data_IF_160327260477
#
_entry.id   IF_160327260477
#
_cell.length_a   1.000
_cell.length_b   1.000
_cell.length_c   1.000
_cell.angle_alpha   90.00
_cell.angle_beta   90.00
_cell.angle_gamma   90.00
#
_symmetry.space_group_name_H-M   'P 1'
#
loop_
_entity.id
_entity.type
_entity.pdbx_description
1 polymer ?
#
# COMPACT_ATOMS: atom_id res chain seq x y z
N UNK A 1 -40.16 3.31 52.35
CA UNK A 1 -40.59 2.47 50.97
C UNK A 1 -39.68 3.17 49.78
N UNK A 2 -38.75 4.19 50.21
CA UNK A 2 -37.47 4.50 49.00
C UNK A 2 -36.29 3.66 49.09
N UNK A 3 -35.72 3.59 50.54
CA UNK A 3 -34.88 2.79 50.50
C UNK A 3 -34.83 1.27 49.88
N UNK A 4 -35.67 0.75 50.03
CA UNK A 4 -35.69 -0.71 49.25
C UNK A 4 -35.79 -0.62 47.93
N UNK A 5 -36.00 0.22 47.50
CA UNK A 5 -35.68 0.29 45.83
C UNK A 5 -34.69 0.90 45.68
N UNK A 6 -33.66 1.68 46.53
CA UNK A 6 -32.53 1.89 46.21
C UNK A 6 -31.57 1.09 46.72
N UNK A 7 -31.62 -0.15 46.75
CA UNK A 7 -30.96 -1.35 47.10
C UNK A 7 -31.04 -2.37 46.33
N UNK A 8 -32.22 -2.57 45.88
CA UNK A 8 -32.75 -3.27 44.64
C UNK A 8 -32.18 -2.98 43.19
N UNK A 9 -31.90 -1.20 42.85
CA UNK A 9 -30.95 -1.18 41.87
C UNK A 9 -29.71 -0.92 42.00
N UNK A 10 -29.05 -1.05 43.26
CA UNK A 10 -27.43 -1.48 43.56
C UNK A 10 -27.39 -3.16 43.32
N UNK A 11 -28.30 -3.78 43.84
CA UNK A 11 -28.20 -5.13 43.77
C UNK A 11 -27.91 -6.19 42.09
N UNK A 12 -29.15 -5.36 41.58
CA UNK A 12 -29.22 -5.83 40.03
C UNK A 12 -28.22 -4.70 39.39
N UNK A 13 -27.19 -3.79 39.80
CA UNK A 13 -26.33 -2.59 39.06
C UNK A 13 -25.03 -4.06 39.16
N UNK A 14 -24.89 -4.45 40.55
CA UNK A 14 -23.94 -5.19 41.46
C UNK A 14 -23.63 -6.53 40.16
N UNK A 15 -25.06 -7.00 39.99
CA UNK A 15 -25.24 -8.34 39.28
C UNK A 15 -24.99 -8.24 38.00
N UNK A 16 -25.50 -7.51 37.20
CA UNK A 16 -25.15 -6.74 36.00
C UNK A 16 -23.55 -6.83 35.63
N UNK A 17 -22.96 -5.49 36.36
CA UNK A 17 -21.59 -6.07 36.73
C UNK A 17 -20.18 -7.22 36.89
N UNK A 18 -21.33 -8.05 37.17
CA UNK A 18 -20.51 -9.41 37.80
C UNK A 18 -20.82 -10.29 36.40
N UNK A 19 -21.76 -10.55 35.68
CA UNK A 19 -22.36 -11.00 34.97
C UNK A 19 -21.48 -10.54 33.43
N UNK A 20 -20.88 -9.46 33.23
CA UNK A 20 -20.19 -8.96 32.10
C UNK A 20 -19.01 -8.89 32.73
N UNK A 21 -18.06 -9.07 33.75
CA UNK A 21 -17.13 -9.41 34.59
C UNK A 21 -16.80 -11.07 34.10
N UNK A 22 -17.92 -12.03 34.39
CA UNK A 22 -17.71 -13.12 34.23
C UNK A 22 -18.43 -13.67 32.27
N UNK A 23 -18.44 -13.29 31.71
CA UNK A 23 -18.44 -12.98 30.49
C UNK A 23 -16.89 -12.52 29.42
N UNK A 24 -16.63 -11.69 30.10
CA UNK A 24 -15.16 -11.11 29.78
C UNK A 24 -13.72 -12.75 30.19
N UNK A 25 -14.09 -12.27 31.59
CA UNK A 25 -13.57 -14.08 31.89
C UNK A 25 -13.29 -15.18 30.86
N UNK A 26 -14.91 -15.46 30.78
CA UNK A 26 -15.16 -16.38 29.97
C UNK A 26 -14.80 -16.56 28.57
N UNK A 27 -14.74 -15.21 27.77
CA UNK A 27 -14.12 -14.53 26.67
C UNK A 27 -12.58 -14.83 26.80
N UNK A 28 -11.73 -14.80 28.03
CA UNK A 28 -10.33 -14.94 28.53
C UNK A 28 -10.05 -16.29 28.19
N UNK A 29 -10.84 -17.36 29.00
CA UNK A 29 -10.88 -18.68 29.32
C UNK A 29 -11.13 -19.64 28.19
N UNK A 30 -11.35 -19.11 27.20
CA UNK A 30 -11.98 -19.60 26.14
C UNK A 30 -10.61 -20.17 25.38
N UNK A 31 -10.23 -21.61 25.22
CA UNK A 31 -8.87 -22.13 24.79
C UNK A 31 -9.00 -21.20 22.97
N UNK A 32 -8.60 -20.67 22.27
CA UNK A 32 -8.99 -20.28 20.76
C UNK A 32 -9.34 -21.40 20.17
N UNK A 33 -10.24 -21.37 19.41
CA UNK A 33 -10.82 -22.03 18.75
C UNK A 33 -9.83 -22.65 17.62
N UNK A 34 -9.43 -23.80 17.13
CA UNK A 34 -8.69 -23.63 15.81
C UNK A 34 -9.24 -23.38 14.59
N UNK A 35 -8.40 -22.47 13.85
CA UNK A 35 -8.66 -22.11 13.07
C UNK A 35 -9.34 -22.97 12.14
N UNK A 36 -10.70 -22.89 11.23
CA UNK A 36 -10.84 -24.14 10.42
C UNK A 36 -10.93 -23.81 8.88
N UNK A 37 -9.83 -24.57 8.44
CA UNK A 37 -9.22 -24.38 6.82
C UNK A 37 -10.49 -24.87 6.11
N UNK A 38 -11.54 -25.30 6.39
CA UNK A 38 -12.13 -25.65 5.06
C UNK A 38 -12.78 -24.80 4.30
N UNK A 39 -13.32 -23.37 4.94
CA UNK A 39 -13.82 -22.50 4.10
C UNK A 39 -13.14 -21.92 3.18
N UNK A 40 -11.77 -21.74 3.56
CA UNK A 40 -10.43 -21.62 3.18
C UNK A 40 -10.23 -22.21 1.72
N UNK A 41 -10.42 -23.69 1.61
CA UNK A 41 -10.32 -24.68 1.15
C UNK A 41 -11.18 -24.81 0.11
N UNK A 42 -12.50 -24.25 0.36
CA UNK A 42 -13.71 -24.37 -0.35
C UNK A 42 -13.60 -22.83 -1.19
N UNK A 43 -13.00 -21.99 -0.86
CA UNK A 43 -12.77 -20.84 -1.94
C UNK A 43 -11.31 -21.21 -2.80
N UNK A 44 -10.69 -21.54 -2.25
CA UNK A 44 -9.94 -21.86 -3.49
C UNK A 44 -9.93 -22.97 -3.96
N UNK A 45 -11.04 -23.66 -4.58
CA UNK A 45 -11.57 -24.87 -4.86
C UNK A 45 -12.58 -23.58 -5.92
N UNK A 46 -13.62 -22.89 -5.79
CA UNK A 46 -14.25 -22.27 -6.48
C UNK A 46 -13.53 -21.42 -7.41
N UNK A 47 -12.49 -20.59 -6.48
CA UNK A 47 -11.36 -19.51 -7.27
C UNK A 47 -11.04 -20.12 -8.38
N UNK A 48 -10.36 -21.18 -8.40
CA UNK A 48 -10.01 -22.33 -9.40
C UNK A 48 -10.75 -22.96 -10.48
N UNK A 49 -12.45 -22.98 -10.14
CA UNK A 49 -12.92 -23.42 -11.27
C UNK A 49 -13.30 -22.07 -12.09
N UNK A 50 -13.45 -21.26 -12.14
CA UNK A 50 -13.70 -19.57 -12.64
C UNK A 50 -12.33 -19.14 -13.16
N UNK A 51 -11.42 -19.84 -13.34
CA UNK A 51 -10.10 -19.52 -13.60
C UNK A 51 -9.93 -18.37 -12.81
N UNK A 52 -10.08 -18.34 -11.98
CA UNK A 52 -9.56 -16.70 -11.29
C UNK A 52 -8.04 -16.66 -10.25
N UNK A 53 -7.33 -16.53 -10.61
CA UNK A 53 -5.83 -16.58 -10.03
C UNK A 53 -6.06 -15.14 -8.66
N UNK A 54 -5.72 -16.29 -7.70
CA UNK A 54 -5.75 -15.67 -6.33
C UNK A 54 -3.95 -16.06 -5.63
N UNK A 55 -4.21 -14.94 -4.90
CA UNK A 55 -2.36 -14.64 -4.32
C UNK A 55 -2.82 -14.86 -2.89
N UNK A 56 -2.00 -15.45 -1.72
CA UNK A 56 -2.19 -15.04 -0.70
C UNK A 56 -0.60 -13.96 -0.12
N UNK A 57 -1.75 -12.97 0.31
CA UNK A 57 -1.05 -11.57 0.79
C UNK A 57 -1.33 -11.53 2.34
N UNK A 58 -1.69 -12.27 3.39
CA UNK A 58 -1.78 -12.15 4.61
C UNK A 58 -0.72 -12.30 5.20
N UNK A 59 0.02 -11.45 5.68
CA UNK A 59 0.85 -10.77 6.45
C UNK A 59 1.22 -11.81 7.82
N UNK A 60 0.27 -12.39 8.51
CA UNK A 60 0.51 -12.90 9.65
C UNK A 60 0.61 -14.70 9.26
N UNK A 61 -0.38 -14.68 7.94
CA UNK A 61 0.45 -16.19 7.40
C UNK A 61 1.52 -16.24 6.69
N UNK A 62 1.75 -15.15 5.78
CA UNK A 62 3.09 -15.65 5.21
C UNK A 62 4.31 -15.52 6.14
N UNK A 63 4.71 -14.85 7.63
CA UNK A 63 5.68 -14.99 8.34
C UNK A 63 5.38 -16.16 8.86
N UNK A 64 4.77 -16.82 8.78
CA UNK A 64 4.44 -18.21 9.83
C UNK A 64 4.23 -19.01 8.87
N UNK A 65 4.56 -19.24 7.42
CA UNK A 65 4.32 -20.55 6.41
C UNK A 65 5.07 -21.46 6.73
N UNK A 66 6.43 -21.31 7.54
CA UNK A 66 7.10 -22.52 8.58
C UNK A 66 6.53 -23.27 8.88
N UNK A 67 5.18 -22.83 10.13
CA UNK A 67 5.14 -23.46 11.31
C UNK A 67 3.99 -24.26 11.05
N UNK A 68 3.95 -24.94 11.81
CA UNK A 68 2.79 -26.06 12.02
C UNK A 68 1.85 -25.91 11.41
N UNK A 69 1.23 -24.69 12.18
CA UNK A 69 -0.61 -24.09 11.66
C UNK A 69 -0.15 -22.34 11.29
N UNK A 70 0.25 -22.02 9.86
CA UNK A 70 -0.37 -20.92 10.18
C UNK A 70 -1.06 -20.12 9.76
N UNK A 71 -2.49 -20.71 10.13
CA UNK A 71 -3.69 -19.86 9.94
C UNK A 71 -3.90 -20.42 11.67
N UNK A 72 -3.58 -20.82 12.11
CA UNK A 72 -4.39 -20.80 13.84
C UNK A 72 -4.59 -19.62 14.64
N UNK A 73 -3.54 -18.96 14.54
CA UNK A 73 -3.46 -17.93 15.62
C UNK A 73 -4.53 -16.23 14.66
N UNK A 74 -4.62 -17.10 13.90
CA UNK A 74 -5.50 -15.56 12.76
C UNK A 74 -6.85 -15.09 13.87
N UNK A 75 -6.33 -13.26 13.84
CA UNK A 75 -7.52 -12.68 14.37
C UNK A 75 -8.34 -12.07 13.78
N UNK A 76 -8.16 -12.11 12.08
CA UNK A 76 -8.42 -10.79 11.34
C UNK A 76 -8.81 -11.99 10.35
N UNK A 77 -9.55 -11.38 8.92
CA UNK A 77 -10.24 -12.46 7.98
C UNK A 77 -8.52 -12.69 7.01
N UNK A 78 -8.47 -13.50 7.16
CA UNK A 78 -7.31 -14.05 5.57
C UNK A 78 -6.82 -13.29 4.31
N UNK A 79 -6.51 -12.87 4.45
CA UNK A 79 -5.99 -11.89 2.77
C UNK A 79 -5.62 -12.58 2.05
N UNK A 80 -6.55 -12.65 0.84
CA UNK A 80 -6.05 -12.95 -0.57
C UNK A 80 -6.14 -11.71 -1.62
N UNK A 81 -5.57 -11.76 -2.56
CA UNK A 81 -5.59 -11.04 -3.65
C UNK A 81 -5.63 -11.31 -5.22
N UNK A 82 -6.43 -10.94 -5.79
CA UNK A 82 -6.24 -11.33 -7.26
C UNK A 82 -6.69 -9.59 -8.07
N UNK A 83 -6.01 -10.05 -9.70
CA UNK A 83 -5.67 -8.54 -10.20
C UNK A 83 -7.26 -8.36 -11.00
N UNK A 84 -7.77 -6.95 -10.42
CA UNK A 84 -8.90 -6.57 -10.91
C UNK A 84 -10.09 -6.92 -12.64
N UNK A 85 -8.78 -6.66 -13.27
CA UNK A 85 -8.89 -7.40 -14.73
C UNK A 85 -9.38 -8.85 -15.04
N UNK A 86 -9.11 -9.45 -14.02
CA UNK A 86 -9.42 -10.87 -14.17
C UNK A 86 -11.20 -11.51 -14.24
N UNK A 87 -11.74 -10.11 -13.62
CA UNK A 87 -13.03 -10.02 -12.76
C UNK A 87 -14.16 -9.29 -13.59
N UNK A 88 -14.13 -10.04 -15.16
CA UNK A 88 -15.06 -9.86 -16.02
C UNK A 88 -16.22 -8.58 -15.67
N UNK A 89 -16.99 -9.22 -14.58
CA UNK A 89 -18.15 -8.74 -14.11
C UNK A 89 -17.98 -9.17 -12.39
N UNK A 90 -18.48 -8.03 -11.59
CA UNK A 90 -18.43 -8.14 -10.27
C UNK A 90 -19.24 -9.31 -10.01
N UNK A 91 -20.54 -8.85 -10.49
CA UNK A 91 -21.71 -9.21 -9.95
C UNK A 91 -22.07 -10.95 -10.22
N UNK A 92 -21.21 -11.39 -11.40
CA UNK A 92 -20.70 -12.97 -11.69
C UNK A 92 -19.84 -13.36 -10.74
N UNK A 93 -18.99 -12.49 -9.99
CA UNK A 93 -18.33 -13.35 -9.08
C UNK A 93 -19.05 -13.43 -7.55
N UNK A 94 -19.73 -12.88 -7.29
CA UNK A 94 -20.99 -13.16 -6.10
C UNK A 94 -22.26 -13.94 -6.73
N UNK A 95 -22.46 -14.31 -7.37
CA UNK A 95 -23.61 -15.27 -8.11
C UNK A 95 -23.02 -16.81 -7.55
N UNK A 96 -21.80 -16.79 -7.89
CA UNK A 96 -20.49 -17.93 -8.01
C UNK A 96 -20.61 -17.98 -6.45
N UNK A 97 -20.05 -17.47 -5.95
CA UNK A 97 -20.11 -17.10 -4.56
C UNK A 97 -21.04 -17.94 -3.59
N UNK A 98 -22.07 -17.15 -3.75
CA UNK A 98 -23.34 -17.38 -3.38
C UNK A 98 -23.83 -19.06 -4.08
N UNK A 99 -23.67 -19.60 -4.42
CA UNK A 99 -24.02 -20.72 -5.67
C UNK A 99 -23.41 -21.74 -4.84
N UNK A 100 -22.21 -21.62 -4.23
CA UNK A 100 -21.33 -22.47 -3.61
C UNK A 100 -21.38 -22.24 -1.81
N UNK A 101 -21.91 -21.38 -1.26
CA UNK A 101 -23.07 -20.94 -0.09
C UNK A 101 -22.10 -20.33 0.74
N UNK A 102 -21.29 -19.61 -0.03
CA UNK A 102 -20.21 -18.66 0.54
C UNK A 102 -21.53 -17.17 1.02
N UNK A 103 -21.51 -16.12 1.86
CA UNK A 103 -21.98 -14.77 1.81
C UNK A 103 -21.06 -13.96 1.31
N UNK A 104 -21.27 -12.87 0.84
CA UNK A 104 -20.31 -11.93 0.01
C UNK A 104 -20.68 -10.50 -0.13
N UNK A 105 -19.91 -9.30 0.46
CA UNK A 105 -19.84 -8.30 -0.24
C UNK A 105 -19.38 -7.36 -0.41
N UNK A 106 -19.08 -6.71 -1.44
CA UNK A 106 -18.19 -5.74 -2.32
C UNK A 106 -17.89 -4.62 -1.20
N UNK A 107 -16.18 -4.61 -1.21
CA UNK A 107 -16.02 -3.54 -0.76
C UNK A 107 -15.50 -2.46 -1.92
N UNK A 108 -15.69 -1.36 -1.44
CA UNK A 108 -15.75 0.10 -2.68
C UNK A 108 -14.50 1.39 -2.11
N UNK A 109 -14.10 2.04 -2.99
CA UNK A 109 -13.41 2.88 -3.01
C UNK A 109 -14.50 3.89 -3.28
N UNK A 110 -14.65 5.01 -2.29
CA UNK A 110 -16.01 5.96 -2.89
C UNK A 110 -15.01 7.13 -2.96
N UNK A 111 -14.23 7.20 -2.68
CA UNK A 111 -13.46 8.43 -3.33
C UNK A 111 -12.05 8.41 -3.84
N UNK A 112 -12.01 7.67 -4.81
CA UNK A 112 -10.93 7.34 -5.70
C UNK A 112 -10.05 8.46 -5.60
N UNK A 113 -9.30 9.13 -5.24
CA UNK A 113 -8.17 10.31 -5.86
C UNK A 113 -7.80 10.30 -7.15
N UNK A 114 -8.17 9.06 -8.22
CA UNK A 114 -7.87 9.22 -9.48
C UNK A 114 -9.46 9.73 -10.57
N UNK A 115 -9.46 10.81 -11.09
CA UNK A 115 -10.53 10.73 -12.16
C UNK A 115 -9.82 10.48 -13.20
N UNK A 116 -9.37 8.99 -13.68
CA UNK A 116 -9.05 8.56 -14.68
C UNK A 116 -10.27 8.06 -15.35
N UNK A 117 -11.44 8.92 -16.14
CA UNK A 117 -11.89 8.96 -17.16
C UNK A 117 -12.83 9.96 -17.56
N UNK A 118 -12.88 10.68 -18.16
CA UNK A 118 -14.18 11.72 -18.39
C UNK A 118 -15.21 11.77 -17.52
N UNK A 119 -15.20 10.46 -17.41
CA UNK A 119 -16.67 10.56 -16.51
C UNK A 119 -15.97 10.19 -14.91
N UNK A 120 -16.46 11.09 -13.99
CA UNK A 120 -15.97 10.62 -12.42
C UNK A 120 -16.51 9.02 -11.85
N UNK A 121 -15.51 8.22 -11.99
CA UNK A 121 -15.90 6.89 -11.35
C UNK A 121 -16.19 6.94 -10.60
N UNK A 122 -17.25 7.01 -10.02
CA UNK A 122 -17.45 7.09 -8.00
C UNK A 122 -18.00 5.55 -8.19
N UNK A 123 -17.19 5.10 -6.49
CA UNK A 123 -17.52 3.66 -6.02
C UNK A 123 -16.70 2.95 -6.91
N UNK A 124 -15.06 2.34 -7.28
CA UNK A 124 -14.16 1.28 -7.13
C UNK A 124 -14.29 0.30 -6.83
N UNK A 125 -14.67 -0.36 -7.35
CA UNK A 125 -14.65 -2.14 -6.34
C UNK A 125 -13.31 -2.30 -6.03
N UNK A 126 -12.93 -2.62 -4.42
CA UNK A 126 -11.47 -2.96 -3.97
C UNK A 126 -11.48 -4.05 -3.72
N UNK A 127 -12.68 -4.71 -3.02
CA UNK A 127 -11.98 -6.11 -2.53
C UNK A 127 -13.69 -7.06 -2.18
N UNK A 128 -13.58 -7.47 -1.37
CA UNK A 128 -14.43 -8.68 -1.27
C UNK A 128 -14.39 -9.01 0.23
N UNK A 129 -15.30 -8.97 1.08
CA UNK A 129 -15.85 -9.97 2.41
C UNK A 129 -16.71 -10.87 2.13
N UNK A 130 -15.80 -12.19 2.07
CA UNK A 130 -16.32 -13.78 1.65
C UNK A 130 -16.38 -14.72 3.31
N UNK A 131 -17.64 -14.68 3.48
CA UNK A 131 -17.87 -15.69 4.75
C UNK A 131 -18.83 -16.98 4.67
N UNK A 132 -17.88 -17.99 5.27
CA UNK A 132 -18.92 -19.38 5.21
C UNK A 132 -18.22 -20.09 6.48
N UNK A 133 -19.48 -20.68 7.66
CA UNK A 133 -19.00 -21.01 8.60
C UNK A 133 -18.38 -20.17 9.69
N UNK A 134 -18.33 -19.55 9.63
CA UNK A 134 -17.89 -18.44 10.48
C UNK A 134 -16.22 -17.81 10.63
N UNK A 135 -15.70 -18.73 9.48
CA UNK A 135 -14.80 -17.61 8.89
C UNK A 135 -14.62 -16.53 7.49
N UNK A 136 -14.19 -15.78 7.79
CA UNK A 136 -13.79 -14.72 7.04
C UNK A 136 -12.96 -14.65 6.20
N UNK A 137 -12.87 -14.65 4.77
CA UNK A 137 -11.96 -14.28 3.89
C UNK A 137 -11.82 -12.59 3.70
N UNK A 138 -10.91 -12.21 3.18
CA UNK A 138 -10.84 -10.68 2.72
C UNK A 138 -10.20 -10.90 1.35
N UNK A 139 -11.15 -10.91 0.30
CA UNK A 139 -10.19 -10.68 -1.26
C UNK A 139 -9.94 -9.11 -1.70
N UNK A 140 -8.51 -9.23 -1.63
CA UNK A 140 -8.35 -7.77 -2.86
C UNK A 140 -8.41 -7.79 -4.17
N UNK A 141 -9.06 -6.45 -4.36
CA UNK A 141 -8.88 -6.63 -5.59
C UNK A 141 -7.76 -5.67 -6.11
N UNK A 142 -6.60 -5.77 -7.08
CA UNK A 142 -5.52 -4.94 -7.21
C UNK A 142 -5.52 -4.65 -8.81
N UNK A 143 -5.74 -3.57 -8.75
CA UNK A 143 -5.90 -2.72 -9.78
C UNK A 143 -4.12 -2.20 -10.84
N UNK A 144 -4.31 -2.36 -11.93
CA UNK A 144 -2.93 -2.23 -12.82
C UNK A 144 -2.92 -0.70 -12.47
N UNK A 145 -1.82 -0.05 -12.27
CA UNK A 145 -1.79 1.26 -12.67
C UNK A 145 -0.57 1.93 -13.65
N UNK A 146 -0.20 2.76 -13.88
CA UNK A 146 1.19 2.79 -14.91
C UNK A 146 1.74 2.19 -15.03
N UNK A 147 1.28 0.99 -15.79
CA UNK A 147 2.47 -0.53 -16.22
C UNK A 147 3.51 -1.03 -14.93
N UNK A 148 2.98 -0.23 -14.01
CA UNK A 148 4.53 -0.43 -12.83
C UNK A 148 3.84 -1.12 -11.23
N UNK A 149 2.77 -0.90 -10.87
CA UNK A 149 2.66 -1.75 -9.69
C UNK A 149 1.37 -2.07 -9.43
N UNK A 150 0.55 -2.70 -8.68
CA UNK A 150 -0.56 -3.05 -8.32
C UNK A 150 -0.74 -1.60 -7.24
N UNK A 151 -2.36 -1.45 -7.24
CA UNK A 151 -2.96 -0.37 -6.85
C UNK A 151 -4.38 -1.05 -5.68
N UNK A 152 -4.42 -1.29 -4.29
CA UNK A 152 -5.28 -1.09 -3.82
C UNK A 152 -5.68 0.20 -2.90
N UNK A 153 -7.26 0.19 -2.97
CA UNK A 153 -7.76 1.96 -2.38
C UNK A 153 -8.16 0.98 -0.99
N UNK A 154 -8.50 1.88 0.04
CA UNK A 154 -8.62 2.31 1.35
C UNK A 154 -10.11 1.99 1.25
N UNK A 155 -10.26 1.19 2.41
CA UNK A 155 -11.86 0.26 2.78
C UNK A 155 -12.54 1.19 3.26
N UNK A 156 -11.48 2.63 4.30
CA UNK A 156 -12.44 3.73 5.38
C UNK A 156 -13.25 4.88 4.22
N UNK A 157 -12.71 4.74 2.61
CA UNK A 157 -13.67 5.64 2.07
C UNK A 157 -14.77 4.83 1.27
N UNK A 158 -15.28 4.06 1.97
CA UNK A 158 -16.28 3.01 1.76
C UNK A 158 -17.39 3.62 2.69
N UNK A 159 -18.16 4.42 2.62
CA UNK A 159 -19.44 4.86 3.50
C UNK A 159 -20.00 3.61 4.52
N UNK A 160 -20.59 2.66 3.80
CA UNK A 160 -20.96 1.69 3.83
C UNK A 160 -20.28 0.57 4.93
N UNK A 161 -18.94 0.40 5.17
CA UNK A 161 -17.47 -0.22 5.72
C UNK A 161 -18.15 -0.58 7.18
N UNK A 162 -18.84 0.11 7.90
CA UNK A 162 -19.10 0.24 9.69
C UNK A 162 -20.44 -0.75 9.27
N UNK A 163 -21.46 -1.04 8.23
CA UNK A 163 -22.29 -2.17 8.00
C UNK A 163 -21.78 -2.85 8.19
N UNK A 164 -20.91 -3.07 6.61
CA UNK A 164 -20.58 -4.31 6.03
C UNK A 164 -19.51 -5.43 7.33
N UNK A 165 -18.99 -4.70 7.63
CA UNK A 165 -17.91 -5.78 8.69
C UNK A 165 -18.70 -5.90 9.63
N UNK A 166 -19.90 -5.20 10.25
CA UNK A 166 -20.95 -5.51 11.50
C UNK A 166 -21.38 -6.51 10.53
N UNK A 167 -21.80 -7.09 9.78
CA UNK A 167 -22.72 -8.38 8.99
C UNK A 167 -21.98 -9.06 8.69
N UNK A 168 -21.22 -9.06 9.42
CA UNK A 168 -19.45 -10.18 9.01
C UNK A 168 -19.06 -10.65 10.18
N UNK A 169 -19.23 -10.41 11.25
CA UNK A 169 -19.23 -10.40 12.14
C UNK A 169 -17.98 -9.86 12.96
N UNK A 170 -17.32 -9.25 12.27
CA UNK A 170 -15.98 -8.06 12.88
C UNK A 170 -16.36 -7.00 13.52
N UNK A 171 -15.51 -6.22 14.15
CA UNK A 171 -15.63 -5.43 14.88
C UNK A 171 -15.74 -4.21 13.61
N UNK A 172 -16.95 -3.42 14.15
CA UNK A 172 -17.16 -2.26 13.52
C UNK A 172 -16.08 -0.87 12.93
N UNK A 173 -14.86 -1.42 12.97
CA UNK A 173 -13.42 -0.91 12.15
C UNK A 173 -12.75 -1.40 11.41
N UNK A 174 -12.26 -0.61 10.61
CA UNK A 174 -11.55 -0.73 9.20
C UNK A 174 -10.06 -1.45 9.84
N UNK A 175 -9.87 -1.08 11.24
CA UNK A 175 -7.89 -2.10 11.60
C UNK A 175 -8.23 -3.38 12.09
N UNK A 176 -9.49 -3.88 11.69
CA UNK A 176 -9.48 -5.44 11.74
C UNK A 176 -9.04 -6.02 9.84
N UNK A 177 -8.72 -5.10 9.17
CA UNK A 177 -8.07 -5.80 8.31
C UNK A 177 -6.95 -5.88 8.04
N UNK A 178 -5.93 -6.94 7.66
CA UNK A 178 -4.38 -6.69 7.67
C UNK A 178 -4.35 -6.06 6.71
N UNK A 179 -4.91 -5.70 5.44
CA UNK A 179 -4.26 -5.22 4.24
C UNK A 179 -5.61 -4.12 3.52
N UNK A 180 -5.63 -3.11 3.22
CA UNK A 180 -6.58 -2.01 2.88
C UNK A 180 -7.08 -1.04 3.64
N UNK A 181 -6.15 -1.34 4.97
CA UNK A 181 -6.83 0.19 5.90
C UNK A 181 -6.49 1.27 5.65
N UNK A 182 -5.41 1.54 4.43
CA UNK A 182 -4.97 3.24 3.97
C UNK A 182 -4.72 2.44 2.46
N UNK A 183 -5.21 3.22 1.74
CA UNK A 183 -4.79 3.06 0.14
C UNK A 183 -3.16 2.55 -0.16
N UNK A 184 -2.36 1.80 -0.57
CA UNK A 184 -1.47 1.44 -1.00
C UNK A 184 -1.15 1.01 -2.48
N UNK A 185 -0.05 0.66 -2.78
CA UNK A 185 0.44 0.04 -3.88
C UNK A 185 1.73 -1.11 -3.66
N UNK A 186 1.31 -2.27 -4.41
CA UNK A 186 2.37 -3.09 -4.22
C UNK A 186 3.08 -3.21 -5.48
N UNK A 187 4.78 -3.19 -5.34
CA UNK A 187 5.15 -3.50 -7.21
C UNK A 187 4.76 -5.36 -7.33
N UNK A 188 4.91 -5.12 -8.93
CA UNK A 188 4.49 -5.77 -9.26
C UNK A 188 5.69 -7.23 -9.09
N UNK A 189 5.28 -8.31 -8.25
CA UNK A 189 6.15 -9.77 -8.11
C UNK A 189 5.17 -10.69 -9.10
N UNK A 190 6.70 -11.71 -8.96
CA UNK A 190 6.19 -13.41 -9.93
C UNK A 190 5.24 -13.64 -8.45
N UNK A 191 4.36 -14.37 -9.03
CA UNK A 191 3.89 -15.56 -7.98
C UNK A 191 4.64 -16.99 -8.05
N UNK A 192 4.56 -17.60 -6.74
CA UNK A 192 5.02 -19.11 -6.86
C UNK A 192 3.89 -19.98 -5.78
N UNK A 193 4.08 -20.65 -6.28
CA UNK A 193 2.99 -22.17 -5.45
C UNK A 193 3.56 -22.65 -4.23
N UNK A 194 2.86 -22.69 -3.55
CA UNK A 194 3.54 -23.41 -2.42
C UNK A 194 2.39 -24.08 -1.79
N UNK A 195 2.80 -25.25 -1.19
CA UNK A 195 1.63 -26.25 -0.70
C UNK A 195 1.84 -25.70 1.14
N UNK A 196 0.38 -25.48 1.73
CA UNK A 196 0.33 -25.03 3.17
C UNK A 196 -1.10 -25.83 3.51
N UNK A 197 -0.42 -26.69 4.08
CA UNK A 197 -1.72 -27.46 4.83
C UNK A 197 -2.81 -28.38 4.16
N UNK A 198 -1.75 -28.96 2.92
CA UNK A 198 -2.66 -29.63 1.95
C UNK A 198 -3.57 -28.40 0.63
N UNK A 199 -3.07 -27.46 1.14
CA UNK A 199 -3.55 -25.84 -0.06
C UNK A 199 -2.70 -25.96 -0.58
N UNK A 200 -2.61 -25.77 -2.25
CA UNK A 200 -1.50 -25.09 -2.99
C UNK A 200 -2.35 -23.73 -2.99
N UNK A 201 -1.18 -22.99 -2.83
CA UNK A 201 -1.62 -21.25 -2.82
C UNK A 201 -0.35 -21.04 -3.33
N UNK A 202 -0.69 -19.76 -4.41
CA UNK A 202 0.17 -18.36 -4.65
C UNK A 202 1.06 -17.48 -3.59
N UNK A 203 1.63 -17.29 -3.65
CA UNK A 203 2.52 -16.73 -2.79
C UNK A 203 3.61 -15.68 -3.46
N UNK A 204 3.80 -14.36 -2.77
CA UNK A 204 4.85 -14.02 -3.74
C UNK A 204 6.29 -14.48 -3.79
N UNK A 205 7.09 -14.62 -4.68
CA UNK A 205 8.35 -15.55 -4.90
C UNK A 205 9.69 -15.02 -4.50
N UNK A 206 8.81 -13.55 -3.20
CA UNK A 206 9.97 -13.39 -2.61
C UNK A 206 9.24 -12.60 -1.35
N UNK A 207 8.86 -13.27 -0.73
CA UNK A 207 8.18 -12.82 0.61
C UNK A 207 8.31 -11.82 1.40
N UNK A 208 10.02 -12.05 1.45
CA UNK A 208 10.86 -10.62 2.80
C UNK A 208 10.33 -9.16 2.17
N UNK A 209 10.71 -9.10 0.76
CA UNK A 209 10.81 -8.23 0.18
C UNK A 209 9.34 -7.39 -0.12
N UNK A 210 7.83 -8.17 -0.04
CA UNK A 210 6.62 -8.22 0.19
C UNK A 210 6.61 -7.41 1.21
N UNK A 211 6.71 -8.01 2.32
CA UNK A 211 6.64 -7.71 3.96
C UNK A 211 7.16 -6.51 4.01
N UNK A 212 8.74 -6.31 3.42
CA UNK A 212 10.01 -5.08 4.20
C UNK A 212 8.98 -3.46 3.19
N UNK A 213 8.82 -4.09 2.41
CA UNK A 213 7.82 -2.67 1.59
C UNK A 213 6.33 -2.49 2.24
N UNK A 214 5.47 -3.45 2.73
CA UNK A 214 4.72 -3.53 3.60
C UNK A 214 4.40 -2.12 4.51
N UNK A 215 5.56 -2.48 4.81
CA UNK A 215 5.72 -1.41 6.49
C UNK A 215 5.93 -0.19 6.21
N UNK A 216 6.36 0.23 4.89
CA UNK A 216 6.52 1.99 4.47
C UNK A 216 4.86 2.24 3.97
N UNK A 217 3.47 1.57 3.75
CA UNK A 217 2.84 1.88 2.92
C UNK A 217 2.06 2.74 3.09
N UNK A 218 2.38 3.94 3.05
CA UNK A 218 1.76 5.14 2.81
C UNK A 218 0.80 5.70 1.22
N UNK A 219 -0.20 5.52 0.82
CA UNK A 219 0.32 5.69 -1.19
C UNK A 219 -0.27 7.21 -1.24
N UNK A 220 0.64 7.92 -1.88
CA UNK A 220 0.64 9.36 -1.14
C UNK A 220 0.26 9.81 -3.02
N UNK A 221 -0.99 9.88 -3.73
CA UNK A 221 -1.28 9.95 -4.51
C UNK A 221 -1.01 11.39 -4.98
N UNK A 222 -1.47 11.90 -6.37
CA UNK A 222 -1.48 13.24 -6.91
C UNK A 222 -2.43 13.71 -6.87
N UNK A 223 -3.00 14.87 -6.74
CA UNK A 223 -4.59 15.56 -6.44
C UNK A 223 -4.85 16.22 -7.86
N UNK A 224 -5.29 14.89 -8.93
CA UNK A 224 -5.61 15.49 -9.82
C UNK A 224 -6.76 16.52 -10.22
N UNK A 225 -7.58 16.61 -8.97
CA UNK A 225 -8.54 17.77 -9.28
C UNK A 225 -7.71 19.48 -8.88
N UNK A 226 -6.62 19.45 -8.52
CA UNK A 226 -5.54 20.61 -8.39
C UNK A 226 -4.87 20.47 -9.56
N UNK A 227 -4.35 19.32 -10.23
CA UNK A 227 -3.57 19.25 -11.83
C UNK A 227 -4.83 20.14 -12.51
N UNK A 228 -6.17 19.54 -12.15
CA UNK A 228 -7.25 19.90 -13.86
C UNK A 228 -6.80 21.31 -13.41
N UNK A 229 -7.70 22.22 -12.44
CA UNK A 229 -7.53 23.34 -11.76
C UNK A 229 -5.87 24.35 -12.19
N UNK A 230 -4.87 23.65 -12.17
CA UNK A 230 -4.06 24.24 -12.55
C UNK A 230 -3.35 24.31 -13.93
N UNK A 231 -3.97 22.98 -15.06
CA UNK A 231 -4.08 23.28 -16.24
C UNK A 231 -5.43 24.42 -17.39
N UNK A 232 -6.08 24.38 -16.51
CA UNK A 232 -7.48 25.08 -16.67
C UNK A 232 -6.61 26.83 -16.65
N UNK A 233 -5.73 26.97 -15.73
CA UNK A 233 -5.68 28.38 -15.67
C UNK A 233 -4.23 28.68 -15.94
N UNK A 234 -3.14 28.03 -16.35
CA UNK A 234 -1.64 27.98 -17.24
C UNK A 234 -1.28 27.67 -18.30
N UNK A 235 -2.51 26.48 -18.89
CA UNK A 235 -2.48 25.55 -19.83
C UNK A 235 -1.45 24.55 -19.95
N UNK A 236 -1.12 23.32 -20.15
CA UNK A 236 -0.75 21.97 -20.38
C UNK A 236 0.30 22.62 -21.58
N UNK A 237 1.85 22.09 -21.32
CA UNK A 237 2.96 22.51 -22.50
C UNK A 237 3.25 21.15 -23.04
N UNK A 238 2.15 21.25 -24.23
CA UNK A 238 2.67 19.75 -25.39
C UNK A 238 3.45 20.37 -26.44
N UNK A 239 4.18 21.27 -26.21
CA UNK A 239 5.26 21.67 -27.05
C UNK A 239 6.50 20.21 -27.05
N UNK A 240 7.17 19.89 -28.31
CA UNK A 240 7.48 18.99 -28.62
C UNK A 240 9.28 19.26 -27.76
N UNK A 241 9.38 20.02 -27.08
CA UNK A 241 10.35 20.17 -26.12
C UNK A 241 10.09 19.30 -24.72
N UNK A 242 9.14 20.06 -24.81
CA UNK A 242 8.13 19.50 -23.17
C UNK A 242 7.61 18.21 -23.25
N UNK A 243 7.56 17.50 -24.35
CA UNK A 243 7.36 15.71 -24.68
C UNK A 243 8.80 15.21 -24.42
N UNK A 244 9.37 15.61 -25.09
CA UNK A 244 10.74 15.14 -25.10
C UNK A 244 11.63 15.13 -23.58
N UNK A 245 11.45 16.08 -23.28
CA UNK A 245 11.89 16.48 -21.58
C UNK A 245 11.60 15.53 -20.44
N UNK A 246 9.61 15.39 -20.66
CA UNK A 246 8.90 14.25 -19.89
C UNK A 246 9.51 13.00 -20.40
N UNK A 247 9.73 12.31 -21.74
CA UNK A 247 10.41 11.02 -21.88
C UNK A 247 11.81 10.54 -21.25
N UNK A 248 12.17 11.41 -21.22
CA UNK A 248 13.76 11.53 -20.61
C UNK A 248 13.67 11.43 -19.09
N UNK A 249 12.59 12.69 -18.96
CA UNK A 249 13.11 12.48 -16.98
C UNK A 249 12.44 11.19 -16.87
N UNK A 250 10.78 10.99 -16.99
CA UNK A 250 10.48 9.33 -16.87
C UNK A 250 11.85 7.93 -17.03
N UNK A 251 12.47 7.92 -18.36
CA UNK A 251 13.55 7.03 -18.20
C UNK A 251 14.34 7.67 -17.75
N UNK A 252 15.03 8.15 -17.12
CA UNK A 252 15.98 8.95 -16.00
C UNK A 252 15.32 8.60 -14.62
N UNK A 253 14.36 8.62 -13.91
CA UNK A 253 13.50 8.18 -13.09
C UNK A 253 13.81 6.75 -12.77
N UNK A 254 13.19 5.93 -13.56
CA UNK A 254 13.04 4.66 -13.99
C UNK A 254 14.07 3.70 -13.93
N UNK A 255 15.14 4.43 -14.59
CA UNK A 255 16.52 3.49 -14.40
C UNK A 255 17.48 4.30 -13.09
N UNK A 256 17.21 5.47 -12.32
CA UNK A 256 17.49 5.94 -11.39
C UNK A 256 17.09 5.01 -10.41
N UNK A 257 15.71 4.41 -10.13
CA UNK A 257 14.90 3.58 -8.83
C UNK A 257 14.95 2.21 -9.38
N UNK A 258 15.56 1.75 -10.42
CA UNK A 258 16.11 0.70 -10.71
C UNK A 258 17.63 0.24 -9.72
N UNK A 259 18.04 1.35 -9.73
CA UNK A 259 19.67 1.06 -8.99
C UNK A 259 19.38 1.81 -7.53
N UNK A 260 18.54 2.27 -6.90
CA UNK A 260 18.28 2.86 -5.73
C UNK A 260 17.73 1.34 -5.21
N UNK A 261 16.66 0.83 -5.74
CA UNK A 261 15.76 -0.55 -5.39
C UNK A 261 16.97 -1.89 -5.14
N UNK A 262 17.74 -1.96 -6.03
CA UNK A 262 18.75 -2.93 -6.28
C UNK A 262 19.81 -2.73 -4.80
N UNK A 263 20.34 -1.30 -4.48
CA UNK A 263 21.30 -1.16 -3.26
C UNK A 263 19.75 -1.35 -1.82
N UNK A 264 18.48 -0.99 -2.00
CA UNK A 264 17.77 -1.03 -0.93
C UNK A 264 17.79 0.22 -0.34
N UNK A 265 17.76 1.48 -1.39
CA UNK A 265 18.22 2.80 -0.57
C UNK A 265 16.53 3.26 -0.83
N UNK A 266 16.21 3.52 0.41
CA UNK A 266 14.43 4.44 0.53
C UNK A 266 14.90 5.74 -0.27
N UNK A 267 14.23 6.74 -1.17
CA UNK A 267 14.40 7.63 -1.59
C UNK A 267 12.72 8.41 -1.86
N UNK A 268 12.60 9.68 -2.20
CA UNK A 268 11.41 10.21 -2.47
C UNK A 268 11.90 11.38 -3.75
N UNK A 269 10.95 11.92 -4.39
CA UNK A 269 11.00 13.03 -5.45
C UNK A 269 11.46 14.26 -4.15
N UNK A 270 12.34 15.04 -5.05
CA UNK A 270 12.73 16.13 -4.15
C UNK A 270 12.29 17.49 -4.93
N UNK A 271 12.22 19.15 -4.15
CA UNK A 271 12.84 19.91 -5.07
C UNK A 271 11.30 20.24 -6.13
N UNK A 272 12.31 20.63 -7.53
CA UNK A 272 11.32 21.04 -8.06
C UNK A 272 10.17 19.52 -9.24
N UNK A 273 10.81 17.84 -8.75
CA UNK A 273 10.45 17.07 -8.87
C UNK A 273 9.18 16.37 -8.39
N UNK A 274 9.31 17.16 -6.58
CA UNK A 274 8.19 16.94 -5.77
C UNK A 274 7.05 18.29 -5.96
N UNK A 275 7.26 19.09 -6.41
CA UNK A 275 6.13 19.97 -6.68
C UNK A 275 5.46 19.88 -8.10
N UNK A 276 6.39 19.70 -8.74
CA UNK A 276 5.49 18.74 -10.55
C UNK A 276 4.23 17.94 -9.87
N UNK A 277 4.67 16.68 -9.19
CA UNK A 277 3.68 15.70 -9.02
C UNK A 277 3.03 16.53 -8.01
N UNK A 278 3.22 16.71 -6.54
CA UNK A 278 2.38 17.94 -6.25
C UNK A 278 1.09 18.90 -6.80
N UNK A 279 1.69 19.28 -7.48
CA UNK A 279 1.12 20.62 -8.39
C UNK A 279 0.23 20.29 -9.37
N UNK A 280 0.85 19.00 -10.53
CA UNK A 280 0.39 19.41 -11.46
C UNK A 280 0.09 17.61 -12.22
N UNK A 281 0.58 16.95 -11.32
CA UNK A 281 0.32 15.27 -11.34
C UNK A 281 1.35 15.02 -12.47
N UNK A 282 2.73 15.90 -12.97
CA UNK A 282 3.75 15.70 -13.83
C UNK A 282 4.88 16.78 -13.20
N UNK A 283 5.60 16.14 -14.51
CA UNK A 283 6.87 17.28 -14.67
C UNK A 283 6.49 18.44 -14.45
N UNK A 284 7.70 19.65 -14.25
CA UNK A 284 8.00 20.76 -14.70
C UNK A 284 8.28 20.94 -15.82
N UNK A 285 7.82 20.57 -16.93
CA UNK A 285 8.52 20.67 -18.34
C UNK A 285 9.79 21.35 -18.74
N UNK A 286 9.70 22.61 -18.31
CA UNK A 286 10.54 23.83 -18.06
C UNK A 286 11.95 23.51 -16.73
N UNK A 287 12.15 22.80 -16.00
CA UNK A 287 12.59 22.15 -15.46
C UNK A 287 13.71 21.53 -16.26
N UNK A 288 14.98 21.43 -15.49
CA UNK A 288 16.33 21.48 -16.91
C UNK A 288 16.96 20.26 -15.72
N UNK A 289 16.59 19.63 -15.10
CA UNK A 289 17.10 18.52 -14.60
C UNK A 289 15.82 17.45 -13.42
N UNK A 290 15.78 16.64 -12.73
CA UNK A 290 15.50 15.52 -11.87
C UNK A 290 16.34 15.49 -10.92
N UNK A 291 15.37 15.84 -9.19
CA UNK A 291 15.74 15.80 -8.21
C UNK A 291 15.12 14.42 -7.36
N UNK A 292 16.05 13.54 -6.47
CA UNK A 292 15.62 12.82 -5.27
C UNK A 292 15.94 13.54 -4.11
N UNK A 293 15.50 12.49 -3.20
CA UNK A 293 16.04 13.03 -1.94
C UNK A 293 16.15 11.55 -1.49
N UNK A 294 17.67 10.97 -0.63
CA UNK A 294 17.69 10.33 0.42
C UNK A 294 18.33 10.62 1.21
N UNK A 295 18.26 9.85 2.47
CA UNK A 295 18.73 9.68 3.81
C UNK A 295 20.13 9.62 4.15
N UNK A 296 20.80 10.44 4.56
CA UNK A 296 21.84 10.56 5.15
C UNK A 296 22.69 9.27 5.41
N UNK A 297 21.98 8.70 6.90
CA UNK A 297 21.85 6.84 6.90
C UNK A 297 22.31 6.03 5.99
N UNK A 298 21.56 6.38 4.80
CA UNK A 298 21.16 4.80 3.51
C UNK A 298 22.54 5.15 2.75
N UNK A 299 23.20 5.88 3.03
CA UNK A 299 24.28 6.23 1.78
C UNK A 299 25.40 5.12 1.84
N UNK A 300 25.19 4.45 1.03
CA UNK A 300 25.97 3.45 0.17
C UNK A 300 27.47 3.99 -0.53
N UNK A 301 28.84 3.16 -0.12
CA UNK A 301 29.77 3.17 -1.32
C UNK A 301 29.31 2.68 -2.44
N UNK A 302 28.78 1.81 -2.48
CA UNK A 302 28.19 1.28 -3.67
C UNK A 302 27.06 2.32 -4.83
N UNK A 303 26.61 3.63 -4.06
CA UNK A 303 25.94 4.29 -4.72
C UNK A 303 26.07 4.75 -6.14
N UNK A 304 27.71 5.34 -6.66
CA UNK A 304 28.16 5.93 -7.58
C UNK A 304 28.18 5.05 -8.66
N UNK A 305 29.11 4.25 -8.39
CA UNK A 305 29.45 2.71 -9.03
C UNK A 305 28.16 2.07 -9.52
N UNK A 306 27.51 2.01 -8.82
CA UNK A 306 26.14 1.39 -9.77
C UNK A 306 25.31 2.54 -10.63
N UNK A 307 24.99 3.56 -10.19
CA UNK A 307 24.74 4.59 -11.71
C UNK A 307 25.33 4.83 -12.63
N UNK A 308 26.70 4.39 -12.30
CA UNK A 308 27.50 4.57 -13.44
C UNK A 308 27.40 2.91 -14.58
N UNK A 309 27.31 2.40 -13.67
CA UNK A 309 26.70 0.82 -14.33
C UNK A 309 26.03 1.22 -15.31
N UNK A 310 25.02 1.69 -15.22
CA UNK A 310 23.49 2.04 -15.89
C UNK A 310 23.58 3.42 -16.64
N UNK A 311 24.86 3.89 -17.20
CA UNK A 311 25.02 5.04 -18.23
C UNK A 311 24.75 6.29 -17.76
N UNK A 312 24.86 6.32 -15.83
CA UNK A 312 24.80 7.72 -15.44
C UNK A 312 26.45 8.29 -15.60
N UNK A 313 26.96 9.52 -15.99
CA UNK A 313 27.81 9.96 -15.57
C UNK A 313 27.65 11.11 -14.23
N UNK A 314 29.08 10.88 -13.51
CA UNK A 314 29.35 11.77 -12.60
C UNK A 314 29.37 12.87 -12.71
N UNK A 315 28.78 14.39 -12.68
CA UNK A 315 29.00 15.30 -12.53
C UNK A 315 29.19 15.98 -11.77
N UNK A 316 28.47 16.32 -10.52
CA UNK A 316 29.51 16.93 -9.23
C UNK A 316 29.29 16.18 -7.82
N UNK A 317 29.96 16.45 -7.01
CA UNK A 317 29.73 15.69 -5.41
C UNK A 317 30.58 16.94 -4.64
N UNK A 318 28.93 17.54 -3.95
CA UNK A 318 29.09 18.61 -3.01
C UNK A 318 29.01 17.87 -1.82
N UNK A 319 29.77 18.93 -0.65
CA UNK A 319 29.55 18.94 0.48
C UNK A 319 30.29 17.52 0.94
N UNK A 320 30.36 17.49 2.16
CA UNK A 320 30.63 15.26 2.86
C UNK A 320 29.58 14.68 3.43
N UNK A 321 29.33 13.41 3.38
CA UNK A 321 28.49 12.79 3.67
C UNK A 321 27.78 13.37 5.22
N UNK A 322 28.42 13.88 5.95
CA UNK A 322 27.58 14.46 7.36
C UNK A 322 27.68 15.52 7.38
N UNK A 323 26.78 16.17 6.89
CA UNK A 323 26.82 17.55 6.36
C UNK A 323 25.44 18.21 5.08
N UNK A 324 26.41 18.34 4.01
CA UNK A 324 25.62 18.73 3.25
C UNK A 324 26.01 17.93 1.56
N UNK A 325 25.69 16.68 1.61
CA UNK A 325 26.15 16.11 0.77
C UNK A 325 25.29 15.82 -0.44
N UNK A 326 25.73 16.17 -1.89
CA UNK A 326 24.98 15.65 -2.77
C UNK A 326 25.85 15.44 -4.04
N UNK A 327 24.72 14.76 -4.79
CA UNK A 327 25.57 14.18 -5.82
C UNK A 327 25.01 14.19 -7.40
N UNK A 328 25.25 15.35 -8.37
CA UNK A 328 24.79 15.47 -9.67
C UNK A 328 25.31 13.94 -10.57
N UNK A 329 24.32 13.68 -11.36
CA UNK A 329 24.43 12.91 -12.26
C UNK A 329 24.22 14.06 -13.43
N UNK A 330 24.73 13.27 -14.92
CA UNK A 330 23.87 13.25 -16.27
C UNK A 330 23.67 12.02 -16.91
N UNK A 331 22.51 12.15 -17.28
CA UNK A 331 21.94 10.61 -17.96
C UNK A 331 21.56 11.01 -19.42
N UNK A 332 22.04 10.63 -20.34
CA UNK A 332 21.77 11.24 -21.51
C UNK A 332 22.00 12.35 -22.11
N UNK A 333 21.42 13.46 -22.07
CA UNK A 333 21.90 15.43 -21.62
C UNK A 333 20.82 15.84 -20.47
N UNK A 334 20.26 14.67 -19.51
CA UNK A 334 19.67 15.42 -18.15
C UNK A 334 20.42 14.79 -17.30
N UNK A 335 20.13 16.35 -16.47
CA UNK A 335 20.77 15.70 -15.05
C UNK A 335 19.98 15.74 -13.57
N UNK A 336 20.41 14.79 -13.28
CA UNK A 336 19.84 14.07 -11.90
C UNK A 336 20.80 14.60 -10.72
N UNK A 337 20.22 15.22 -9.69
CA UNK A 337 20.54 15.39 -8.01
C UNK A 337 19.98 14.84 -6.96
N UNK A 338 20.95 13.96 -6.61
CA UNK A 338 20.41 13.42 -4.91
C UNK A 338 21.14 14.11 -4.30
N UNK A 339 19.95 14.72 -3.54
CA UNK A 339 19.85 15.46 -2.15
C UNK A 339 20.14 14.44 -0.35
N UNK A 340 20.87 14.78 -0.27
CA UNK A 340 21.10 13.79 0.96
C UNK A 340 20.58 14.71 2.31
N UNK A 341 20.38 14.18 3.15
CA UNK A 341 18.72 14.59 4.39
C UNK A 341 19.64 13.95 5.83
N UNK A 342 18.98 14.83 6.31
CA UNK A 342 19.63 14.66 7.75
C UNK A 342 18.80 14.85 9.48
N UNK A 343 18.42 13.54 10.03
CA UNK A 343 17.88 13.68 11.10
C UNK A 343 18.53 14.38 12.24
N UNK A 344 17.54 15.64 12.74
CA UNK A 344 17.86 16.02 14.09
C UNK A 344 17.10 16.13 15.08
N UNK A 345 16.81 15.10 16.17
CA UNK A 345 15.41 15.09 16.54
C UNK A 345 14.35 14.56 16.11
N UNK A 346 13.11 15.94 15.88
CA UNK A 346 11.91 15.00 14.98
C UNK A 346 11.86 16.01 13.69
N UNK A 347 12.88 16.77 13.79
CA UNK A 347 12.75 17.35 12.04
C UNK A 347 14.28 16.80 11.06
N UNK A 348 13.61 17.29 9.79
CA UNK A 348 14.51 16.48 8.87
C UNK A 348 15.23 17.56 7.66
N UNK A 349 16.41 17.93 7.59
CA UNK A 349 16.83 18.99 6.84
C UNK A 349 17.95 18.47 5.61
N UNK A 350 18.47 19.21 4.36
CA UNK A 350 19.58 18.81 3.71
C UNK A 350 19.95 20.36 3.80
N UNK A 351 21.52 19.79 3.62
CA UNK A 351 22.16 21.21 3.41
C UNK A 351 22.28 21.71 1.85
N UNK A 352 22.87 22.88 1.45
CA UNK A 352 23.39 22.87 0.75
C UNK A 352 24.81 23.42 0.44
N UNK A 353 25.68 22.99 -0.42
CA UNK A 353 27.10 23.82 -0.98
C UNK A 353 27.37 25.10 -2.06
N UNK A 354 27.59 26.07 -1.79
CA UNK A 354 27.80 26.58 -3.12
C UNK A 354 29.17 26.65 -4.08
N UNK A 355 29.04 26.19 -5.25
CA UNK A 355 30.12 25.39 -6.12
C UNK A 355 31.08 26.13 -5.93
N UNK A 356 31.42 27.92 -6.04
CA UNK A 356 32.19 28.56 -6.43
C UNK A 356 33.09 28.85 -4.95
N UNK A 357 32.64 29.20 -3.39
CA UNK A 357 33.07 29.20 -2.24
C UNK A 357 33.37 28.36 -1.27
N UNK A 358 32.35 26.88 -2.10
CA UNK A 358 32.20 25.95 -0.65
C UNK A 358 31.39 26.25 0.75
N UNK A 359 31.02 27.59 0.68
CA UNK A 359 29.93 27.87 1.41
C UNK A 359 29.09 26.81 1.92
N UNK A 360 28.66 26.67 3.05
CA UNK A 360 27.36 25.53 3.74
C UNK A 360 26.21 26.20 4.35
N UNK A 361 25.12 25.51 3.38
CA UNK A 361 24.59 26.53 4.42
C UNK A 361 23.02 24.49 4.66
N UNK A 362 22.77 25.47 5.92
CA UNK A 362 21.71 24.45 6.34
C UNK A 362 20.31 24.81 6.30
#
# INVERSE_FOLDING_TARGET
MIVKRQAIKLIFGAGALMLVGQLLMLRLLRPPVPFRLEPVSQFVNVTAAIPLPIILLDRAVLTQLSDMCPFCNLQHPVAFASLYKHIHEVQSLQSVLDASGFKSTILLNTLPVEPAAPKVVRDVPTGFLIAKDGVVIHLVLLHERADSYWWFGAVQSDFGIKQKLLDFGLPGHAPTLDIMIDEGAVDRFKGVLVEVQGLNLMVPSSINLYLEQRSSDHFIECSHSRAAAFFDEFGDDDSSEALKFKHKAWKLLTTAKQVLDQLNIPFWLSSGTCLGYYRQCDLITYSKDVDLGIMASDYSTNLIPEFQKRGFKLKHVFGRINDSFEISFVYDDLKLDLFFFYREGNSIWNGGTQAKSGLKFK
#
